data_IF_033426110907
#
_entry.id   IF_033426110907
#
_cell.length_a   1.000
_cell.length_b   1.000
_cell.length_c   1.000
_cell.angle_alpha   90.00
_cell.angle_beta   90.00
_cell.angle_gamma   90.00
#
_symmetry.space_group_name_H-M   'P 1'
#
loop_
_entity.id
_entity.type
_entity.pdbx_description
1 polymer ?
#
# COMPACT_ATOMS: atom_id res chain seq x y z
N UNK A 1 17.23 -8.08 -8.91
CA UNK A 1 16.23 -6.95 -9.33
C UNK A 1 16.80 -5.30 -9.46
N UNK A 2 17.15 -4.29 -9.97
CA UNK A 2 17.46 -2.85 -10.03
C UNK A 2 16.06 -2.44 -9.42
N UNK A 3 15.74 -1.66 -8.48
CA UNK A 3 14.76 -1.50 -7.39
C UNK A 3 14.50 0.21 -8.11
N UNK A 4 13.47 0.47 -8.59
CA UNK A 4 13.22 2.09 -8.63
C UNK A 4 11.73 1.84 -7.57
N UNK A 5 11.59 3.01 -7.29
CA UNK A 5 10.63 2.65 -5.70
C UNK A 5 9.74 4.27 -6.30
N UNK A 6 8.66 4.30 -6.45
CA UNK A 6 7.36 5.43 -6.50
C UNK A 6 6.39 5.38 -5.60
N UNK A 7 6.16 6.49 -4.54
CA UNK A 7 5.21 7.06 -3.53
C UNK A 7 4.54 7.99 -4.08
N UNK A 8 2.88 8.11 -3.71
CA UNK A 8 2.33 9.14 -4.26
C UNK A 8 1.82 9.81 -3.25
N UNK A 9 2.02 11.46 -3.40
CA UNK A 9 1.20 12.18 -2.29
C UNK A 9 -0.34 12.20 -2.91
N UNK A 10 -0.81 11.66 -2.65
CA UNK A 10 -2.53 11.81 -3.12
C UNK A 10 -3.57 12.79 -2.24
N UNK A 11 -2.57 13.85 -1.42
CA UNK A 11 -4.01 14.25 -0.17
C UNK A 11 -4.17 13.58 0.58
N UNK A 12 -3.36 12.46 1.40
CA UNK A 12 -3.78 11.48 2.17
C UNK A 12 -3.48 12.54 3.42
N UNK A 13 -3.81 12.01 4.80
CA UNK A 13 -4.37 13.03 5.44
C UNK A 13 -3.00 13.04 6.35
N UNK A 14 -1.52 11.89 6.32
CA UNK A 14 -0.27 12.00 6.73
C UNK A 14 0.64 11.59 6.02
N UNK A 15 1.79 12.93 5.56
CA UNK A 15 2.60 12.87 5.20
C UNK A 15 4.12 12.35 5.87
N UNK A 16 3.61 11.48 6.95
CA UNK A 16 5.04 10.77 7.34
C UNK A 16 4.95 9.92 6.30
N UNK A 17 4.16 8.81 6.16
CA UNK A 17 4.20 7.41 5.14
C UNK A 17 5.25 8.07 4.30
N UNK A 18 5.26 9.43 3.61
CA UNK A 18 6.38 9.88 2.23
C UNK A 18 7.79 9.74 2.90
N UNK A 19 7.86 10.39 4.08
CA UNK A 19 9.30 10.43 4.69
C UNK A 19 9.46 8.77 5.24
N UNK A 20 8.88 8.21 5.58
CA UNK A 20 9.24 6.69 5.84
C UNK A 20 9.56 5.87 4.64
N UNK A 21 8.58 6.06 3.30
CA UNK A 21 8.58 5.43 2.05
C UNK A 21 10.10 6.16 1.92
N UNK A 22 10.69 7.07 2.07
CA UNK A 22 12.28 7.57 1.44
C UNK A 22 13.19 6.75 2.35
N UNK A 23 13.03 6.52 3.64
CA UNK A 23 14.18 5.93 4.19
C UNK A 23 14.16 4.80 4.05
N UNK A 24 13.01 3.99 3.91
CA UNK A 24 12.99 2.47 3.34
C UNK A 24 13.29 2.03 2.20
N UNK A 25 13.64 3.21 1.08
CA UNK A 25 14.20 3.47 -0.65
C UNK A 25 15.14 3.57 -0.34
N UNK A 26 16.14 4.15 0.55
CA UNK A 26 17.13 4.75 0.61
C UNK A 26 18.10 3.22 1.16
N UNK A 27 17.37 2.97 2.49
CA UNK A 27 17.65 1.82 3.54
C UNK A 27 17.81 0.09 2.72
N UNK A 28 17.20 0.17 1.60
CA UNK A 28 17.40 -0.88 0.77
C UNK A 28 17.75 -0.79 -0.82
N UNK A 29 18.46 0.43 -0.99
CA UNK A 29 19.49 0.79 -1.93
C UNK A 29 18.27 0.98 -3.08
N UNK A 30 17.29 1.31 -3.24
CA UNK A 30 16.53 1.58 -4.59
C UNK A 30 17.44 2.31 -5.80
N UNK A 31 17.44 2.41 -6.83
CA UNK A 31 18.22 3.13 -7.73
C UNK A 31 17.87 4.28 -7.79
N UNK A 32 16.07 4.38 -8.01
CA UNK A 32 15.97 5.95 -7.71
C UNK A 32 14.60 6.05 -6.76
N UNK A 33 13.73 7.01 -6.22
CA UNK A 33 12.71 6.84 -5.35
C UNK A 33 12.11 7.62 -5.92
N UNK A 34 10.77 8.26 -6.53
CA UNK A 34 9.57 8.99 -7.41
C UNK A 34 9.09 9.73 -6.35
N UNK A 35 8.43 10.57 -6.05
CA UNK A 35 7.14 10.89 -5.72
C UNK A 35 6.63 11.77 -6.77
N UNK A 36 5.14 11.28 -6.67
CA UNK A 36 3.86 11.83 -7.68
C UNK A 36 3.30 12.56 -7.12
N UNK A 37 2.57 14.06 -6.83
CA UNK A 37 1.94 14.55 -6.34
C UNK A 37 0.27 14.37 -7.43
N UNK A 38 -0.56 13.71 -6.83
CA UNK A 38 -1.97 14.00 -7.30
C UNK A 38 -2.80 14.35 -6.09
N UNK A 39 -3.94 15.02 -6.41
CA UNK A 39 -4.77 15.33 -5.48
C UNK A 39 -6.32 14.91 -5.41
N UNK A 40 -6.32 13.96 -5.14
CA UNK A 40 -7.32 12.69 -4.81
C UNK A 40 -8.61 13.51 -3.79
N UNK A 41 -8.44 14.33 -3.14
CA UNK A 41 -9.06 14.89 -2.12
C UNK A 41 -10.52 15.70 -2.87
N UNK A 42 -10.35 15.88 -4.42
CA UNK A 42 -11.00 16.32 -5.16
C UNK A 42 -12.44 15.50 -5.74
N UNK A 43 -11.97 14.20 -5.13
CA UNK A 43 -13.53 13.69 -6.18
C UNK A 43 -13.76 13.24 -4.74
N UNK A 44 -13.11 13.31 -3.29
CA UNK A 44 -13.95 12.68 -2.03
C UNK A 44 -13.97 11.11 -2.33
N UNK A 45 -15.22 10.52 -1.58
CA UNK A 45 -15.94 9.65 -0.93
C UNK A 45 -14.63 8.56 -0.18
N UNK A 46 -14.32 9.36 0.61
CA UNK A 46 -13.18 8.03 1.61
C UNK A 46 -12.43 8.85 2.48
N UNK A 47 -13.14 8.32 4.11
CA UNK A 47 -12.32 9.02 4.83
C UNK A 47 -11.07 9.27 5.06
N UNK A 48 -9.77 8.90 4.34
CA UNK A 48 -8.67 9.44 4.16
C UNK A 48 -8.17 10.46 2.54
N UNK A 49 -9.59 11.03 2.29
CA UNK A 49 -9.24 12.08 0.98
C UNK A 49 -10.55 13.07 1.29
N UNK A 50 -11.24 13.02 2.48
CA UNK A 50 -12.53 13.75 2.67
C UNK A 50 -12.80 14.03 3.93
N UNK A 51 -13.68 14.79 4.62
CA UNK A 51 -13.62 15.62 6.08
C UNK A 51 -14.69 14.25 6.46
N UNK A 52 -14.55 13.44 6.61
CA UNK A 52 -15.30 11.57 6.65
C UNK A 52 -14.29 11.33 7.95
N UNK A 53 -15.43 10.77 9.59
CA UNK A 53 -14.22 10.65 10.60
C UNK A 53 -13.85 8.99 10.17
N UNK A 54 -12.65 8.65 10.44
CA UNK A 54 -11.87 7.40 10.44
C UNK A 54 -12.65 6.72 11.49
N UNK A 55 -13.29 5.22 11.11
CA UNK A 55 -13.69 4.43 12.22
C UNK A 55 -12.48 4.23 13.04
N UNK A 56 -13.25 3.73 14.60
CA UNK A 56 -12.28 3.64 15.50
C UNK A 56 -12.70 2.64 16.26
N UNK A 57 -12.38 1.10 16.76
CA UNK A 57 -12.88 0.24 17.89
C UNK A 57 -13.25 -0.56 16.90
N UNK A 58 -13.39 -1.08 15.95
CA UNK A 58 -14.27 -1.88 15.17
C UNK A 58 -13.68 -3.65 15.94
N UNK A 59 -14.85 -4.06 15.67
CA UNK A 59 -15.01 -5.55 15.62
C UNK A 59 -13.65 -6.01 14.64
N UNK A 60 -12.79 -6.79 14.83
CA UNK A 60 -12.03 -7.60 13.20
C UNK A 60 -13.07 -8.71 12.53
N UNK A 61 -13.74 -8.99 12.93
CA UNK A 61 -15.13 -9.85 12.17
C UNK A 61 -16.15 -9.14 11.36
N UNK A 62 -16.16 -7.89 12.06
CA UNK A 62 -17.19 -6.43 11.18
C UNK A 62 -16.19 -6.05 9.84
N UNK A 63 -14.94 -5.60 10.20
CA UNK A 63 -13.97 -5.23 9.10
C UNK A 63 -14.04 -5.89 7.37
N UNK A 64 -14.06 -7.10 7.03
CA UNK A 64 -14.94 -8.12 5.91
C UNK A 64 -15.63 -7.74 5.74
N UNK A 65 -16.84 -7.68 6.17
CA UNK A 65 -18.77 -8.06 5.81
C UNK A 65 -18.26 -6.73 4.78
N UNK A 66 -17.86 -5.39 4.54
CA UNK A 66 -18.13 -4.58 3.54
C UNK A 66 -16.93 -3.64 3.23
N UNK A 67 -17.50 -2.67 2.10
CA UNK A 67 -16.48 -2.19 1.57
C UNK A 67 -15.80 -1.20 2.80
N UNK A 68 -15.19 -0.31 3.14
CA UNK A 68 -14.76 0.28 4.22
C UNK A 68 -14.86 1.34 3.56
N UNK A 69 -15.45 2.72 4.77
CA UNK A 69 -15.47 3.82 4.46
C UNK A 69 -13.68 4.51 3.90
N UNK A 70 -12.93 3.83 4.37
CA UNK A 70 -11.40 4.11 4.52
C UNK A 70 -11.29 3.67 2.99
N UNK A 71 -11.61 3.30 1.97
CA UNK A 71 -11.61 2.68 0.76
C UNK A 71 -11.56 4.12 -0.42
N UNK A 72 -10.65 4.26 -0.77
CA UNK A 72 -10.01 5.10 -1.74
C UNK A 72 -10.44 5.17 -3.07
N UNK A 73 -11.26 5.29 -3.78
CA UNK A 73 -12.15 4.83 -5.09
C UNK A 73 -10.75 5.19 -6.10
N UNK A 74 -10.95 4.03 -6.69
CA UNK A 74 -9.79 3.15 -7.88
C UNK A 74 -8.47 3.81 -7.69
N UNK A 75 -8.30 3.49 -6.00
CA UNK A 75 -6.63 4.26 -6.22
C UNK A 75 -5.53 3.83 -6.90
N UNK A 76 -5.35 2.67 -6.57
CA UNK A 76 -4.67 1.22 -6.81
C UNK A 76 -4.75 1.12 -8.73
N UNK A 77 -5.83 1.57 -8.92
CA UNK A 77 -5.49 1.78 -10.28
C UNK A 77 -5.06 3.07 -10.61
N UNK A 78 -5.32 3.98 -10.46
CA UNK A 78 -4.22 5.05 -10.53
C UNK A 78 -2.98 5.38 -10.14
N UNK A 79 -2.59 4.45 -9.35
CA UNK A 79 -1.16 4.24 -9.07
C UNK A 79 -0.61 3.12 -9.86
N UNK A 80 -1.33 1.88 -10.55
CA UNK A 80 -0.56 1.18 -11.13
C UNK A 80 -0.45 2.01 -12.50
N UNK A 81 -1.46 2.56 -13.06
CA UNK A 81 -1.02 3.35 -14.14
C UNK A 81 -0.08 4.30 -14.17
N UNK A 82 0.25 5.02 -12.84
CA UNK A 82 1.89 5.59 -12.95
C UNK A 82 3.03 5.13 -12.96
N UNK A 83 2.86 3.87 -12.56
CA UNK A 83 3.35 2.64 -12.46
C UNK A 83 4.12 2.77 -13.92
N UNK A 84 3.19 2.13 -14.84
CA UNK A 84 2.91 1.36 -15.51
C UNK A 84 3.54 2.53 -16.75
N UNK A 85 3.58 3.75 -16.77
CA UNK A 85 3.75 4.64 -17.63
C UNK A 85 5.78 4.78 -17.21
N UNK A 86 5.82 5.14 -15.79
CA UNK A 86 7.20 5.30 -15.57
C UNK A 86 7.82 4.09 -15.69
N UNK A 87 7.33 2.76 -15.75
CA UNK A 87 8.09 1.37 -15.76
C UNK A 87 8.13 1.50 -17.53
N UNK A 88 7.78 1.91 -18.63
CA UNK A 88 8.07 1.98 -19.81
C UNK A 88 9.04 2.77 -20.16
N UNK A 89 8.85 4.41 -20.13
CA UNK A 89 9.89 5.00 -19.41
C UNK A 89 11.80 4.77 -19.24
N UNK A 90 11.60 3.74 -18.23
CA UNK A 90 12.82 3.26 -17.56
C UNK A 90 12.88 1.77 -18.62
N UNK A 91 12.35 1.29 -19.18
CA UNK A 91 12.47 0.05 -19.90
C UNK A 91 12.39 -1.01 -18.48
N UNK A 92 11.64 -1.17 -17.58
CA UNK A 92 11.22 -1.98 -16.73
C UNK A 92 10.01 -2.73 -17.13
N UNK A 93 10.27 -3.92 -16.78
CA UNK A 93 9.26 -4.91 -17.67
C UNK A 93 8.05 -5.50 -16.00
N UNK A 94 8.15 -5.68 -14.79
CA UNK A 94 7.97 -5.82 -13.77
C UNK A 94 7.53 -4.68 -13.01
N UNK A 95 6.37 -4.54 -12.27
CA UNK A 95 5.95 -3.73 -11.18
C UNK A 95 5.58 -4.17 -9.63
N UNK A 96 5.46 -3.69 -9.04
CA UNK A 96 5.66 -4.59 -7.92
C UNK A 96 4.65 -4.17 -7.01
N UNK A 97 3.66 -4.74 -6.02
CA UNK A 97 2.66 -3.49 -5.83
C UNK A 97 2.31 -4.95 -4.36
N UNK A 98 2.22 -3.88 -3.07
CA UNK A 98 1.92 -4.83 -2.16
C UNK A 98 0.66 -5.25 -1.59
N UNK A 99 -0.37 -4.96 -2.43
CA UNK A 99 -1.78 -5.29 -2.04
C UNK A 99 -1.67 -6.87 -1.52
N UNK A 100 -3.00 -7.05 -0.43
CA UNK A 100 -2.81 -8.12 0.64
C UNK A 100 -4.63 -8.33 0.23
N UNK A 101 -5.06 -9.35 0.00
CA UNK A 101 -6.47 -9.82 -0.30
C UNK A 101 -7.15 -10.81 0.88
N UNK A 102 -6.02 -11.35 2.10
CA UNK A 102 -6.71 -12.04 3.06
C UNK A 102 -7.38 -11.43 3.94
N UNK A 103 -6.43 -10.36 5.09
CA UNK A 103 -6.45 -10.27 6.20
C UNK A 103 -7.91 -8.95 5.45
N UNK A 104 -7.59 -8.41 4.80
CA UNK A 104 -8.51 -7.33 4.38
C UNK A 104 -9.42 -7.20 2.72
N UNK A 105 -10.25 -8.02 2.39
CA UNK A 105 -10.86 -8.48 1.29
C UNK A 105 -11.63 -7.14 0.68
N UNK A 106 -11.77 -6.15 1.84
CA UNK A 106 -12.72 -4.99 1.66
C UNK A 106 -12.24 -4.12 -0.12
N UNK A 107 -11.06 -4.33 -0.17
CA UNK A 107 -10.85 -3.24 -1.61
C UNK A 107 -11.26 -4.20 -2.68
N UNK A 108 -12.05 -3.67 -3.58
CA UNK A 108 -11.87 -4.68 -4.88
C UNK A 108 -10.53 -4.61 -5.76
N UNK A 109 -9.57 -3.41 -5.62
CA UNK A 109 -8.53 -3.46 -6.18
C UNK A 109 -7.32 -3.87 -5.99
N UNK A 110 -7.57 -4.90 -5.04
CA UNK A 110 -6.58 -5.54 -4.11
C UNK A 110 -6.46 -7.01 -4.43
N UNK A 111 -7.67 -7.18 -5.19
CA UNK A 111 -8.31 -8.69 -5.89
C UNK A 111 -7.14 -9.28 -6.75
N UNK A 112 -6.87 -10.25 -6.72
CA UNK A 112 -6.11 -11.09 -7.86
C UNK A 112 -6.59 -10.96 -9.78
N UNK A 113 -8.11 -11.26 -9.50
CA UNK A 113 -8.71 -10.99 -10.69
C UNK A 113 -8.37 -9.66 -10.97
N UNK A 114 -8.70 -8.66 -10.50
CA UNK A 114 -8.16 -7.25 -10.74
C UNK A 114 -6.77 -7.14 -10.94
N UNK A 115 -5.94 -7.59 -10.67
CA UNK A 115 -4.58 -7.44 -10.70
C UNK A 115 -4.14 -8.26 -11.89
N UNK A 116 -4.59 -9.22 -12.52
CA UNK A 116 -4.56 -9.82 -13.86
C UNK A 116 -5.13 -9.34 -15.32
N UNK A 117 -6.42 -8.67 -14.42
CA UNK A 117 -7.12 -7.76 -15.67
C UNK A 117 -6.27 -6.86 -16.29
N UNK A 118 -5.71 -5.68 -14.84
CA UNK A 118 -4.64 -5.11 -15.19
C UNK A 118 -3.47 -5.23 -16.11
N UNK A 119 -2.88 -6.63 -15.63
CA UNK A 119 -1.79 -6.71 -16.45
C UNK A 119 -1.90 -7.06 -17.80
N UNK A 120 -3.14 -7.79 -18.38
CA UNK A 120 -3.56 -7.69 -19.67
C UNK A 120 -3.67 -6.39 -20.52
N UNK A 121 -4.32 -5.18 -19.68
CA UNK A 121 -4.23 -4.23 -19.95
C UNK A 121 -3.62 -3.92 -20.23
N UNK A 122 -2.21 -3.91 -19.51
CA UNK A 122 -0.93 -2.79 -19.49
C UNK A 122 0.03 -3.63 -20.66
N UNK A 123 -0.44 -4.74 -20.97
CA UNK A 123 0.46 -5.07 -22.47
C UNK A 123 -0.52 -4.53 -23.46
N UNK A 124 -1.96 -4.59 -23.68
CA UNK A 124 -2.28 -4.10 -24.89
C UNK A 124 -2.57 -1.98 -24.86
N UNK A 125 -1.99 -1.53 -23.66
CA UNK A 125 -2.24 -0.19 -23.90
C UNK A 125 -1.13 0.44 -24.15
N UNK A 126 0.34 -0.26 -23.93
CA UNK A 126 1.55 0.83 -23.94
C UNK A 126 1.93 0.13 -25.24
N UNK A 127 2.92 1.26 -26.03
CA UNK A 127 3.86 1.24 -26.93
C UNK A 127 4.72 -0.35 -26.91
N UNK A 128 5.35 -0.26 -25.90
CA UNK A 128 6.53 -1.86 -25.75
C UNK A 128 5.66 -2.98 -25.64
N UNK A 129 4.40 -3.09 -25.41
CA UNK A 129 3.81 -3.62 -25.31
C UNK A 129 3.35 -4.16 -27.12
N UNK A 130 2.44 -3.28 -27.17
CA UNK A 130 2.06 -3.73 -28.93
C UNK A 130 3.13 -4.00 -29.68
N UNK A 131 4.24 -3.46 -29.25
CA UNK A 131 5.51 -3.71 -30.41
C UNK A 131 6.21 -4.71 -30.12
N UNK A 132 5.55 -5.70 -28.91
CA UNK A 132 6.24 -6.96 -28.66
C UNK A 132 7.71 -6.80 -27.81
N UNK A 133 8.36 -6.16 -27.82
CA UNK A 133 9.54 -5.15 -27.01
C UNK A 133 9.44 -5.42 -25.51
N UNK A 134 8.39 -5.44 -24.90
CA UNK A 134 8.23 -5.95 -23.38
C UNK A 134 7.08 -6.34 -22.88
N UNK A 135 6.72 -7.73 -22.02
CA UNK A 135 5.85 -7.96 -21.65
C UNK A 135 5.75 -7.27 -20.02
N UNK A 136 5.07 -6.42 -19.74
CA UNK A 136 4.73 -6.20 -18.69
C UNK A 136 4.24 -7.41 -17.48
N UNK A 137 4.83 -7.67 -16.37
CA UNK A 137 3.90 -8.32 -14.96
C UNK A 137 3.77 -7.40 -14.20
N UNK A 138 2.63 -7.83 -13.15
CA UNK A 138 2.41 -7.38 -12.16
C UNK A 138 2.73 -8.54 -11.15
N UNK A 139 3.32 -8.12 -9.79
CA UNK A 139 3.97 -8.91 -8.71
C UNK A 139 3.16 -8.29 -7.84
N UNK A 140 2.49 -9.48 -7.04
CA UNK A 140 1.88 -9.41 -5.35
C UNK A 140 2.39 -10.36 -4.43
N UNK A 141 3.81 -10.13 -4.46
CA UNK A 141 3.92 -11.43 -3.36
C UNK A 141 3.05 -11.44 -2.04
N UNK A 142 2.73 -10.59 -1.40
CA UNK A 142 2.18 -10.16 -0.30
C UNK A 142 0.24 -11.03 0.00
N UNK A 143 0.38 -11.10 -1.93
CA UNK A 143 -1.89 -11.11 -2.09
C UNK A 143 -2.59 -12.74 -0.85
N UNK A 144 -1.32 -13.36 -0.80
CA UNK A 144 -2.15 -14.34 -0.27
C UNK A 144 -1.35 -14.96 1.09
N UNK A 145 -0.98 -13.96 1.77
CA UNK A 145 0.14 -13.80 3.09
C UNK A 145 -1.16 -13.07 4.38
N UNK A 146 -1.26 -13.91 5.36
CA UNK A 146 -1.96 -13.30 6.43
C UNK A 146 -0.49 -11.79 6.81
N UNK A 147 -1.35 -10.97 7.57
CA UNK A 147 -0.93 -9.86 8.35
C UNK A 147 0.50 -10.52 9.17
N UNK A 148 0.60 -11.73 10.13
CA UNK A 148 1.58 -12.43 10.58
C UNK A 148 2.89 -12.91 9.59
N UNK A 149 2.04 -13.39 8.60
CA UNK A 149 3.33 -13.89 7.79
C UNK A 149 3.89 -12.88 6.67
N UNK A 150 3.27 -11.80 6.56
CA UNK A 150 4.40 -10.46 5.97
C UNK A 150 5.26 -9.71 7.03
N UNK A 151 4.43 -10.10 8.43
CA UNK A 151 5.56 -9.52 10.02
C UNK A 151 6.94 -10.33 9.58
N UNK A 152 6.63 -11.76 9.55
CA UNK A 152 7.71 -12.56 9.43
C UNK A 152 8.21 -12.71 8.64
N UNK A 153 8.04 -12.82 7.08
CA UNK A 153 8.60 -12.42 5.77
C UNK A 153 9.37 -11.30 6.40
N UNK A 154 8.92 -9.76 6.66
CA UNK A 154 9.41 -8.88 6.50
C UNK A 154 10.72 -8.93 7.24
N UNK A 155 10.49 -9.67 8.98
CA UNK A 155 11.46 -10.15 9.46
C UNK A 155 12.62 -10.61 9.59
N UNK A 156 12.33 -11.92 8.03
CA UNK A 156 13.82 -12.56 7.50
C UNK A 156 14.19 -11.41 6.40
N UNK A 157 13.82 -10.64 6.27
CA UNK A 157 14.17 -9.85 5.09
C UNK A 157 14.86 -8.57 6.07
N UNK A 158 15.39 -8.25 7.22
CA UNK A 158 15.66 -7.60 7.74
C UNK A 158 15.19 -5.60 7.40
N UNK A 159 13.58 -6.05 7.68
CA UNK A 159 13.17 -5.24 7.50
C UNK A 159 12.84 -4.24 8.83
N UNK A 160 13.64 -3.41 9.23
CA UNK A 160 12.83 -2.15 10.11
C UNK A 160 11.37 -1.90 10.26
N UNK A 161 10.49 -2.54 11.33
CA UNK A 161 9.52 -1.81 11.34
C UNK A 161 9.64 -0.89 12.04
N UNK A 162 10.05 0.42 13.12
CA UNK A 162 10.06 1.05 13.14
C UNK A 162 9.96 2.17 12.06
N UNK A 163 10.38 1.82 11.01
CA UNK A 163 10.08 3.13 9.98
C UNK A 163 9.03 2.79 9.08
N UNK A 164 7.94 1.48 9.75
CA UNK A 164 6.76 1.53 8.85
C UNK A 164 5.89 2.06 9.29
N UNK A 165 4.35 2.79 8.73
CA UNK A 165 3.47 3.35 8.73
C UNK A 165 2.32 2.70 8.36
N UNK A 166 1.38 2.66 9.69
CA UNK A 166 -0.01 2.17 9.22
C UNK A 166 -1.03 2.87 9.55
N UNK A 167 -1.21 3.51 10.56
CA UNK A 167 -2.10 4.62 11.44
C UNK A 167 -2.44 5.84 10.26
N UNK A 168 -4.42 5.82 9.88
CA UNK A 168 -5.06 6.06 9.32
C UNK A 168 -5.45 7.87 10.32
N UNK A 169 -4.72 7.91 11.19
CA UNK A 169 -5.65 9.12 12.31
C UNK A 169 -4.34 9.20 13.19
N UNK A 170 -3.42 9.45 13.25
CA UNK A 170 -2.30 9.56 14.39
C UNK A 170 -2.28 10.58 15.24
N UNK A 171 -1.93 10.59 16.28
CA UNK A 171 -2.18 12.08 17.02
C UNK A 171 -0.80 12.58 16.48
N UNK A 172 -1.45 14.65 17.10
CA UNK A 172 -0.46 15.38 16.48
C UNK A 172 0.69 15.37 16.93
N UNK A 173 1.05 14.32 17.69
CA UNK A 173 2.88 14.20 18.13
C UNK A 173 3.47 12.96 17.50
N UNK A 174 2.62 12.68 16.62
CA UNK A 174 3.06 11.40 15.54
C UNK A 174 3.06 10.56 16.04
N UNK A 175 2.38 9.88 17.40
CA UNK A 175 1.86 8.87 17.83
C UNK A 175 0.91 7.65 17.23
N UNK A 176 0.82 7.02 16.67
CA UNK A 176 -0.24 5.77 16.33
C UNK A 176 -1.76 6.23 17.17
N UNK A 177 -2.85 6.07 16.63
CA UNK A 177 -3.42 6.17 17.64
C UNK A 177 -4.43 4.78 18.27
N UNK A 178 -3.76 3.67 17.65
CA UNK A 178 -4.10 2.71 18.09
C UNK A 178 -5.30 1.76 18.17
N UNK A 179 -6.21 2.52 17.28
CA UNK A 179 -7.81 2.27 17.27
C UNK A 179 -8.37 1.97 16.17
N UNK A 180 -7.59 2.65 15.28
CA UNK A 180 -8.39 2.63 13.58
C UNK A 180 -8.32 1.03 13.19
N UNK A 181 -8.87 0.82 12.19
CA UNK A 181 -8.96 -0.81 11.44
C UNK A 181 -7.36 -0.68 11.03
N UNK A 182 -6.30 -0.20 10.62
CA UNK A 182 -5.21 -0.41 10.38
C UNK A 182 -4.02 -0.55 11.40
N UNK A 183 -4.43 0.18 12.80
CA UNK A 183 -3.36 -0.23 14.29
C UNK A 183 -4.30 -1.68 14.43
N UNK A 184 -5.94 -2.14 15.22
CA UNK A 184 -5.88 -2.87 14.87
C UNK A 184 -5.28 -3.94 14.38
N UNK A 185 -5.59 -4.48 13.32
CA UNK A 185 -4.82 -5.18 12.27
C UNK A 185 -3.23 -5.24 12.47
N UNK A 186 -2.67 -4.41 12.84
CA UNK A 186 -1.38 -4.49 12.82
C UNK A 186 -0.83 -4.69 13.93
N UNK A 187 -1.77 -4.60 15.39
CA UNK A 187 -1.43 -5.24 16.18
C UNK A 187 -1.84 -6.65 16.35
N UNK A 188 -3.09 -7.12 15.37
CA UNK A 188 -3.08 -8.40 15.39
C UNK A 188 -2.25 -8.85 15.23
N UNK A 189 -1.46 -8.40 13.87
CA UNK A 189 -0.23 -9.45 13.45
C UNK A 189 0.70 -9.47 14.07
N UNK A 190 1.18 -8.65 13.93
CA UNK A 190 2.45 -9.06 15.32
C UNK A 190 2.35 -9.44 17.06
N UNK A 191 1.39 -9.55 17.22
CA UNK A 191 0.70 -10.54 18.33
C UNK A 191 0.87 -12.11 17.62
N UNK A 192 -0.02 -12.49 16.51
CA UNK A 192 0.29 -13.79 16.02
C UNK A 192 1.42 -13.93 15.13
N UNK A 193 2.18 -12.83 14.65
CA UNK A 193 3.69 -13.40 14.15
C UNK A 193 4.79 -13.82 15.86
N UNK A 194 4.28 -13.19 16.81
CA UNK A 194 5.24 -13.57 18.19
C UNK A 194 6.32 -12.73 18.06
N UNK A 195 5.88 -11.16 17.19
CA UNK A 195 6.75 -10.17 16.72
C UNK A 195 6.76 -8.67 17.83
N UNK A 196 7.85 -8.66 18.39
CA UNK A 196 7.43 -7.18 19.52
C UNK A 196 7.38 -6.14 18.16
N UNK A 197 5.78 -5.46 18.46
CA UNK A 197 5.96 -3.96 17.47
C UNK A 197 6.69 -3.31 17.84
N UNK A 198 7.04 -2.55 17.22
CA UNK A 198 8.27 -1.13 17.48
C UNK A 198 7.81 0.14 17.70
N UNK A 199 5.78 0.24 16.90
CA UNK A 199 5.00 0.82 16.84
C UNK A 199 4.72 1.44 18.24
N UNK A 200 4.72 2.76 18.22
CA UNK A 200 4.53 4.24 19.10
C UNK A 200 3.17 4.55 19.44
N UNK A 201 1.74 3.49 20.36
CA UNK A 201 0.99 4.02 20.28
C UNK A 201 0.62 4.79 21.23
N UNK A 202 -0.68 5.60 21.00
CA UNK A 202 -1.52 6.92 22.02
C UNK A 202 -1.98 6.00 23.21
N UNK A 203 -2.01 6.40 24.29
CA UNK A 203 -2.58 5.65 25.96
C UNK A 203 -4.14 5.78 25.53
#
# INVERSE_FOLDING_TARGET
YEVYSLSFNYGQRHKIELEMAKKIADFFGAVKHIIIDIDLRKFGGSALTADIAVPKDRQIVDMTKEIPVTYVPARNTIFLSFALAWAEVINADTIFIGVNALDYSGYPDCRPEYIRAFEEMANLATKAGVEGKMQFKIKTPLINMTKAEIIKKGSELDVDYSLTWSCYDPQPDGTHCGRCDSCLLRKKGFKEAGIKDPTRYAA
#
